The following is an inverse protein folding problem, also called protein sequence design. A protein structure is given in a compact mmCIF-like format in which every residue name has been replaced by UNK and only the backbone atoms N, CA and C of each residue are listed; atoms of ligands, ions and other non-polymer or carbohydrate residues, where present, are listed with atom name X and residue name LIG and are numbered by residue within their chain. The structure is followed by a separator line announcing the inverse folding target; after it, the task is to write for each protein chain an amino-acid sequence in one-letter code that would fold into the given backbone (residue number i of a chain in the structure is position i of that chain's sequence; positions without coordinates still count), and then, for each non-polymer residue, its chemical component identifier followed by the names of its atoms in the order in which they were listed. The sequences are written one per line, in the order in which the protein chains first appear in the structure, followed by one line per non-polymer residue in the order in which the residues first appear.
data_IF_320145986210
#
_entry.id   IF_320145986210
#
_cell.length_a   1.000
_cell.length_b   1.000
_cell.length_c   1.000
_cell.angle_alpha   90.00
_cell.angle_beta   90.00
_cell.angle_gamma   90.00
#
_symmetry.space_group_name_H-M   'P 1'
#
loop_
_entity.id
_entity.type
_entity.pdbx_description
1 polymer ?
#
# COMPACT_ATOMS: atom_id res chain seq x y z
N UNK A 1 -54.23 0.72 7.97
CA UNK A 1 -53.08 -0.63 7.48
C UNK A 1 -51.97 -0.45 6.88
N UNK A 2 -52.55 0.01 5.39
CA UNK A 2 -51.88 1.14 4.39
C UNK A 2 -50.61 1.58 5.40
N UNK A 3 -51.08 2.65 5.57
CA UNK A 3 -49.94 3.88 6.19
C UNK A 3 -48.48 3.36 6.93
N UNK A 4 -48.86 2.10 7.73
CA UNK A 4 -47.75 1.60 8.64
C UNK A 4 -46.94 0.75 7.66
N UNK A 5 -47.48 -0.07 6.53
CA UNK A 5 -46.82 -0.29 5.82
C UNK A 5 -45.92 0.60 4.94
N UNK A 6 -46.32 1.51 4.20
CA UNK A 6 -44.96 2.34 3.62
C UNK A 6 -44.26 3.05 4.17
N UNK A 7 -44.83 3.22 5.89
CA UNK A 7 -43.51 3.61 6.55
C UNK A 7 -42.46 2.61 6.53
N UNK A 8 -42.54 1.85 7.01
CA UNK A 8 -41.87 0.38 6.98
C UNK A 8 -40.87 0.28 6.00
N UNK A 9 -41.55 0.49 4.80
CA UNK A 9 -40.94 0.03 3.77
C UNK A 9 -40.02 1.11 3.28
N UNK A 10 -40.16 2.89 3.86
CA UNK A 10 -39.23 4.32 3.17
C UNK A 10 -38.32 3.56 4.47
N UNK A 11 -38.44 3.13 5.52
CA UNK A 11 -37.69 3.10 6.46
C UNK A 11 -36.45 1.72 5.91
N UNK A 12 -36.65 0.71 5.80
CA UNK A 12 -36.21 -0.48 5.26
C UNK A 12 -35.10 0.09 3.99
N UNK A 13 -35.93 1.04 3.00
CA UNK A 13 -34.86 1.30 2.10
C UNK A 13 -33.69 2.83 2.56
N UNK A 14 -34.19 3.64 3.30
CA UNK A 14 -33.52 4.05 3.63
C UNK A 14 -32.03 3.81 4.54
N UNK A 15 -32.20 2.54 5.33
CA UNK A 15 -31.28 1.60 5.97
C UNK A 15 -30.50 0.98 5.02
N UNK A 16 -31.02 0.51 3.95
CA UNK A 16 -30.29 -0.55 3.01
C UNK A 16 -29.46 0.56 2.03
N UNK A 17 -30.02 2.34 1.73
CA UNK A 17 -28.61 3.47 1.44
C UNK A 17 -27.80 3.99 2.15
N UNK A 18 -27.73 3.34 3.55
CA UNK A 18 -27.02 3.74 4.30
C UNK A 18 -25.79 2.81 4.67
N UNK A 19 -26.55 1.68 4.41
CA UNK A 19 -25.68 0.52 4.50
C UNK A 19 -24.43 0.85 3.85
N UNK A 20 -24.68 0.81 2.47
CA UNK A 20 -24.06 1.05 0.60
C UNK A 20 -23.08 1.84 1.27
N UNK A 21 -23.47 3.48 1.49
CA UNK A 21 -22.74 4.50 1.66
C UNK A 21 -21.48 4.46 2.68
N UNK A 22 -21.51 3.38 3.62
CA UNK A 22 -20.33 3.51 4.48
C UNK A 22 -19.39 2.34 4.26
N UNK A 23 -19.24 1.51 2.85
CA UNK A 23 -18.59 0.48 2.59
C UNK A 23 -17.67 0.64 0.93
N UNK A 24 -17.80 2.46 0.75
CA UNK A 24 -17.52 2.71 -0.56
C UNK A 24 -15.96 3.57 -0.44
N UNK A 25 -15.69 3.48 0.88
CA UNK A 25 -14.54 5.14 1.39
C UNK A 25 -12.96 4.33 1.79
N UNK A 26 -12.69 2.94 1.07
CA UNK A 26 -10.85 2.73 1.25
C UNK A 26 -10.21 2.28 -0.25
N UNK A 27 -10.92 2.67 -1.45
CA UNK A 27 -10.23 2.33 -2.64
C UNK A 27 -9.90 3.51 -3.52
N UNK A 28 -10.67 4.90 -3.75
CA UNK A 28 -10.06 5.70 -4.18
C UNK A 28 -9.26 6.90 -3.83
N UNK A 29 -8.21 6.78 -2.79
CA UNK A 29 -7.69 7.48 -1.92
C UNK A 29 -6.46 7.19 -2.01
N UNK A 30 -5.74 5.58 -2.01
CA UNK A 30 -4.10 5.35 -2.15
C UNK A 30 -3.44 5.93 -3.57
N UNK A 31 -2.39 6.61 -3.57
CA UNK A 31 -1.78 6.62 -4.84
C UNK A 31 -1.41 5.03 -5.35
N UNK A 32 -1.03 4.55 -6.66
CA UNK A 32 -0.56 3.45 -6.61
C UNK A 32 1.39 3.69 -6.06
N UNK A 33 1.76 4.37 -5.97
CA UNK A 33 2.86 4.14 -4.96
C UNK A 33 3.07 4.52 -3.64
N UNK A 34 1.70 4.62 -2.66
CA UNK A 34 1.30 3.78 -1.56
C UNK A 34 1.33 2.69 -1.65
N UNK A 35 0.16 2.35 -2.61
CA UNK A 35 -0.11 0.34 -2.55
C UNK A 35 0.93 -0.19 -2.46
N UNK A 36 2.22 0.16 -4.00
CA UNK A 36 3.22 -0.82 -3.86
C UNK A 36 4.21 -1.17 -2.77
N UNK A 37 3.93 0.14 -2.10
CA UNK A 37 4.77 0.15 -0.99
C UNK A 37 4.67 -0.79 0.14
N UNK A 38 3.00 -0.35 0.68
CA UNK A 38 2.18 -1.23 1.75
C UNK A 38 2.26 -2.66 1.36
N UNK A 39 2.11 -3.02 0.23
CA UNK A 39 2.48 -4.64 -0.39
C UNK A 39 3.97 -4.85 -0.39
N UNK A 40 4.71 -4.04 -0.37
CA UNK A 40 6.45 -4.37 -0.31
C UNK A 40 6.59 -4.56 1.25
N UNK A 41 6.18 -3.86 2.09
CA UNK A 41 6.02 -3.87 3.32
C UNK A 41 5.44 -5.03 3.69
N UNK A 42 4.56 -5.75 3.32
CA UNK A 42 3.70 -7.09 3.46
C UNK A 42 4.40 -8.16 3.26
N UNK A 43 5.28 -7.76 1.88
CA UNK A 43 6.16 -9.30 1.58
C UNK A 43 7.34 -9.05 2.75
N UNK A 44 7.99 -8.23 2.76
CA UNK A 44 9.10 -8.01 3.46
C UNK A 44 8.48 -8.75 4.85
N UNK A 45 7.63 -8.21 5.47
CA UNK A 45 7.26 -8.63 6.73
C UNK A 45 6.87 -10.42 7.11
N UNK A 46 6.63 -10.87 5.83
CA UNK A 46 6.36 -12.59 5.06
C UNK A 46 7.81 -13.12 5.25
N UNK A 47 8.49 -12.56 4.90
CA UNK A 47 10.03 -13.10 4.02
C UNK A 47 9.81 -13.44 2.75
N UNK A 48 8.95 -12.95 2.28
CA UNK A 48 9.13 -12.78 0.67
C UNK A 48 9.56 -11.92 0.50
N UNK A 49 10.70 -11.71 0.43
CA UNK A 49 11.99 -10.70 -0.05
C UNK A 49 11.84 -10.29 -1.35
N UNK A 50 12.14 -11.36 -2.40
CA UNK A 50 11.50 -11.21 -3.96
C UNK A 50 10.75 -10.51 -4.09
N UNK A 51 9.41 -10.96 -3.73
CA UNK A 51 8.46 -9.95 -4.39
C UNK A 51 8.19 -8.77 -3.16
N UNK A 52 9.04 -8.26 -2.14
CA UNK A 52 9.04 -6.90 -1.33
C UNK A 52 10.16 -5.86 -2.53
N UNK A 53 11.27 -6.47 -3.62
CA UNK A 53 11.96 -5.88 -3.58
C UNK A 53 11.55 -5.43 -4.71
N UNK A 54 10.82 -6.39 -5.79
CA UNK A 54 9.76 -5.84 -7.31
C UNK A 54 9.01 -5.07 -6.94
N UNK A 55 8.18 -5.00 -5.94
CA UNK A 55 7.39 -3.99 -5.70
C UNK A 55 8.08 -3.12 -5.13
N UNK A 56 9.22 -2.74 -4.21
CA UNK A 56 9.84 -1.19 -3.97
C UNK A 56 10.50 -0.77 -5.51
N UNK A 57 11.24 -1.70 -6.17
CA UNK A 57 11.29 -1.00 -7.60
C UNK A 57 10.46 -0.53 -8.55
N UNK A 58 9.42 -1.04 -8.65
CA UNK A 58 8.16 -0.64 -8.81
C UNK A 58 7.33 0.60 -8.49
N UNK A 59 8.03 0.75 -7.52
CA UNK A 59 7.50 2.55 -6.65
C UNK A 59 8.72 3.33 -6.69
N UNK A 60 9.71 2.48 -7.53
CA UNK A 60 10.55 3.72 -8.02
C UNK A 60 10.43 4.10 -9.50
N UNK A 61 9.37 3.39 -10.07
CA UNK A 61 9.52 3.73 -11.75
C UNK A 61 8.72 4.82 -11.66
N UNK A 62 7.80 5.01 -10.79
CA UNK A 62 6.81 6.19 -10.93
C UNK A 62 6.97 7.82 -10.09
N UNK A 63 8.40 7.51 -8.85
CA UNK A 63 9.05 8.22 -8.30
C UNK A 63 10.42 7.98 -8.42
N UNK A 64 11.28 8.09 -8.95
CA UNK A 64 12.30 7.94 -9.15
C UNK A 64 13.48 8.35 -7.55
N UNK A 65 12.87 9.06 -7.11
CA UNK A 65 13.59 10.01 -6.38
C UNK A 65 13.01 10.11 -4.98
N UNK A 66 12.65 9.12 -4.89
CA UNK A 66 11.96 8.65 -3.26
C UNK A 66 13.26 7.92 -2.43
N UNK A 67 13.80 8.49 -1.60
CA UNK A 67 14.92 8.40 -0.39
C UNK A 67 14.19 7.13 0.14
N UNK A 68 13.59 6.79 1.38
CA UNK A 68 13.17 6.01 2.05
C UNK A 68 13.04 5.16 1.53
N UNK A 69 12.67 4.69 0.28
CA UNK A 69 12.42 2.91 -0.53
C UNK A 69 13.37 2.93 -1.08
N UNK A 70 14.73 3.69 -1.35
CA UNK A 70 16.49 3.65 -1.07
C UNK A 70 17.04 2.62 -0.31
N UNK A 71 16.32 3.37 1.25
CA UNK A 71 16.68 2.84 2.42
C UNK A 71 16.06 1.29 2.43
N UNK A 72 14.99 1.25 2.52
CA UNK A 72 13.85 -0.05 2.43
C UNK A 72 14.86 -0.94 1.93
N UNK A 73 15.07 -0.61 0.56
CA UNK A 73 15.98 -1.78 -0.25
C UNK A 73 17.25 -2.58 0.44
N UNK A 74 17.82 -1.12 0.55
CA UNK A 74 19.16 -1.39 1.39
C UNK A 74 19.21 -2.48 2.56
N UNK A 75 18.07 -1.62 3.82
CA UNK A 75 18.00 -3.16 4.78
C UNK A 75 18.04 -4.48 4.32
N UNK A 76 16.67 -4.89 2.94
CA UNK A 76 16.76 -6.34 2.69
C UNK A 76 17.76 -6.65 2.28
N UNK A 77 18.51 -5.85 1.21
CA UNK A 77 19.86 -6.59 0.45
C UNK A 77 20.85 -7.04 1.79
N UNK A 78 21.07 -6.02 2.87
CA UNK A 78 21.81 -6.22 3.86
C UNK A 78 21.67 -7.23 4.61
N UNK A 79 20.60 -7.15 5.63
CA UNK A 79 19.88 -7.96 6.72
C UNK A 79 19.91 -9.36 6.32
N UNK A 80 18.98 -9.13 4.95
CA UNK A 80 18.14 -10.55 4.57
C UNK A 80 18.96 -11.20 3.44
N UNK A 81 19.61 -10.81 2.55
CA UNK A 81 20.08 -11.22 1.82
C UNK A 81 21.77 -11.38 1.40
N UNK A 82 22.56 -10.69 2.96
CA UNK A 82 23.30 -10.74 2.45
C UNK A 82 24.39 -10.40 1.33
N UNK A 83 23.94 -9.42 1.03
CA UNK A 83 24.08 -8.48 -0.63
C UNK A 83 24.66 -7.57 -0.26
N UNK A 84 25.63 -7.23 0.64
CA UNK A 84 26.26 -5.96 0.47
C UNK A 84 26.64 -5.12 -0.29
N UNK A 85 26.87 -5.26 -1.72
CA UNK A 85 26.75 -4.19 -2.94
C UNK A 85 25.80 -3.48 -3.32
N UNK A 86 24.49 -4.46 -3.45
CA UNK A 86 23.07 -4.25 -3.75
C UNK A 86 22.91 -3.08 -2.88
N UNK A 87 23.19 -3.41 -1.21
CA UNK A 87 22.58 -2.92 -0.31
C UNK A 87 23.70 -1.17 -0.10
N UNK A 88 25.06 -1.43 -0.30
CA UNK A 88 25.90 -0.11 -0.90
C UNK A 88 25.71 0.80 -1.63
N UNK A 89 24.76 0.12 -3.14
CA UNK A 89 24.08 0.63 -4.03
C UNK A 89 22.86 1.62 -3.07
N UNK A 90 22.01 1.19 -2.92
CA UNK A 90 21.00 1.60 -2.29
C UNK A 90 21.23 2.91 -1.52
N UNK A 91 22.08 2.21 -0.29
CA UNK A 91 22.67 3.55 1.02
C UNK A 91 22.88 4.51 0.17
N UNK A 92 24.06 4.29 -0.72
CA UNK A 92 24.37 5.79 -1.58
C UNK A 92 23.62 6.50 -2.00
N UNK A 93 22.02 5.96 -2.60
CA UNK A 93 21.27 6.79 -3.38
C UNK A 93 20.37 7.47 -2.22
N UNK A 94 20.01 6.68 -0.95
CA UNK A 94 19.39 6.98 -0.03
C UNK A 94 19.91 8.25 0.54
N UNK A 95 21.10 8.74 0.80
CA UNK A 95 22.27 9.30 1.27
C UNK A 95 22.01 11.09 0.10
N UNK A 96 21.75 9.83 -1.12
CA UNK A 96 22.10 11.48 -2.28
C UNK A 96 20.78 12.48 -2.40
N UNK A 97 19.63 11.75 -2.22
CA UNK A 97 18.57 12.11 -2.29
C UNK A 97 17.88 12.44 -0.92
N UNK A 98 18.49 12.68 0.30
CA UNK A 98 17.75 12.89 2.15
C UNK A 98 18.19 13.84 1.85
#
# INVERSE_FOLDING_TARGET
MTKYYRIAIVCAYLSILYICGLTGCDRLGNSRYSQLVQDADTKSANGDFARAINLYEAALDDSPRCAEIHYKLALLYDDKLNDPVSALHHFKRYIALS
#
